data_IF_552800792245
#
_entry.id   IF_552800792245
#
_cell.length_a   1.000
_cell.length_b   1.000
_cell.length_c   1.000
_cell.angle_alpha   90.00
_cell.angle_beta   90.00
_cell.angle_gamma   90.00
#
_symmetry.space_group_name_H-M   'P 1'
#
loop_
_entity.id
_entity.type
_entity.pdbx_description
1 polymer ?
#
# COMPACT_ATOMS: atom_id res chain seq x y z
N UNK A 1 -15.80 41.64 -22.67
CA UNK A 1 -14.50 40.93 -21.96
C UNK A 1 -13.82 39.86 -22.45
N UNK A 2 -12.61 40.24 -22.70
CA UNK A 2 -11.99 38.51 -23.44
C UNK A 2 -11.82 37.73 -22.10
N UNK A 3 -12.73 36.41 -22.32
CA UNK A 3 -12.57 35.27 -21.03
C UNK A 3 -11.47 35.13 -20.87
N UNK A 4 -11.10 34.34 -19.72
CA UNK A 4 -10.03 34.02 -19.00
C UNK A 4 -9.14 32.54 -19.48
N UNK A 5 -9.88 31.46 -20.52
CA UNK A 5 -9.43 30.95 -21.02
C UNK A 5 -9.95 30.42 -22.49
N UNK A 6 -9.10 29.68 -22.80
CA UNK A 6 -9.76 29.00 -24.88
C UNK A 6 -10.80 29.42 -25.04
N UNK A 7 -10.90 29.78 -26.38
CA UNK A 7 -11.78 30.21 -27.37
C UNK A 7 -12.59 31.75 -26.89
N UNK A 8 -12.48 32.32 -25.53
CA UNK A 8 -13.06 33.50 -24.99
C UNK A 8 -14.07 33.20 -23.85
N UNK A 9 -13.71 31.90 -23.66
CA UNK A 9 -14.40 31.53 -22.19
C UNK A 9 -13.74 31.74 -21.08
N UNK A 10 -14.18 31.71 -20.17
CA UNK A 10 -13.87 31.70 -18.74
C UNK A 10 -14.09 30.52 -17.81
N UNK A 11 -13.21 30.61 -17.21
CA UNK A 11 -13.10 29.23 -15.66
C UNK A 11 -14.01 30.04 -14.49
N UNK A 12 -15.29 29.53 -14.07
CA UNK A 12 -15.57 30.34 -13.37
C UNK A 12 -14.58 29.95 -11.70
N UNK A 13 -14.10 30.83 -11.21
CA UNK A 13 -13.43 31.05 -10.29
C UNK A 13 -14.46 31.59 -8.51
N UNK A 14 -13.81 31.20 -7.46
CA UNK A 14 -14.39 31.30 -5.97
C UNK A 14 -13.14 32.11 -5.41
N UNK A 15 -13.40 33.56 -5.21
CA UNK A 15 -12.13 34.23 -4.44
C UNK A 15 -12.42 34.34 -3.39
N UNK A 16 -13.08 34.04 -2.42
CA UNK A 16 -13.61 33.88 -0.94
C UNK A 16 -14.74 33.47 -0.68
N UNK A 17 -14.85 33.22 0.75
CA UNK A 17 -16.50 31.90 0.98
C UNK A 17 -17.25 32.75 0.91
N UNK A 18 -17.90 32.14 0.39
CA UNK A 18 -19.96 33.03 -0.08
C UNK A 18 -20.15 33.50 1.44
N UNK A 19 -20.80 34.64 1.33
CA UNK A 19 -21.39 35.47 2.20
C UNK A 19 -22.76 34.47 2.75
N UNK A 20 -23.08 34.07 1.95
CA UNK A 20 -24.60 33.54 1.49
C UNK A 20 -24.42 31.85 1.23
N UNK A 21 -24.29 31.23 2.26
CA UNK A 21 -24.43 30.05 1.61
C UNK A 21 -25.24 28.80 1.42
N UNK A 22 -26.64 29.19 1.43
CA UNK A 22 -27.75 28.78 0.96
C UNK A 22 -27.70 29.13 -0.40
N UNK A 23 -28.02 30.62 -0.76
CA UNK A 23 -27.72 31.43 -2.07
C UNK A 23 -26.89 30.10 -2.71
N UNK A 24 -25.46 30.02 -2.09
CA UNK A 24 -24.27 30.11 -3.10
C UNK A 24 -24.39 28.32 -3.29
N UNK A 25 -25.43 27.04 -2.94
CA UNK A 25 -25.56 25.88 -2.67
C UNK A 25 -26.85 25.83 -3.76
N UNK A 26 -27.83 26.53 -4.04
CA UNK A 26 -28.69 26.87 -5.14
C UNK A 26 -28.10 27.18 -6.17
N UNK A 27 -27.17 27.88 -5.96
CA UNK A 27 -26.48 28.51 -7.47
C UNK A 27 -25.48 26.86 -8.10
N UNK A 28 -25.07 26.05 -6.77
CA UNK A 28 -24.22 25.54 -7.33
C UNK A 28 -24.71 24.15 -7.99
N UNK A 29 -25.98 23.90 -7.40
CA UNK A 29 -26.49 23.15 -8.63
C UNK A 29 -27.55 23.32 -9.31
N UNK A 30 -27.77 24.27 -9.93
CA UNK A 30 -27.96 25.01 -10.89
C UNK A 30 -27.60 24.47 -12.22
N UNK A 31 -25.90 25.44 -11.48
CA UNK A 31 -25.06 24.94 -12.62
C UNK A 31 -24.56 23.57 -13.06
N UNK A 32 -24.42 22.58 -11.79
CA UNK A 32 -24.38 21.17 -11.75
C UNK A 32 -25.16 20.70 -12.98
N UNK A 33 -26.86 20.86 -12.82
CA UNK A 33 -27.92 20.23 -13.26
C UNK A 33 -27.34 20.98 -15.29
N UNK A 34 -27.10 21.91 -14.94
CA UNK A 34 -26.80 22.36 -16.77
C UNK A 34 -25.56 21.38 -17.13
N UNK A 35 -24.64 21.65 -16.08
CA UNK A 35 -23.03 20.71 -16.66
C UNK A 35 -23.54 19.60 -17.11
N UNK A 36 -24.26 18.51 -16.33
CA UNK A 36 -24.90 17.44 -16.35
C UNK A 36 -25.37 17.33 -17.87
N UNK A 37 -25.72 18.19 -18.28
CA UNK A 37 -26.74 17.92 -19.34
C UNK A 37 -26.38 17.81 -20.96
N UNK A 38 -25.05 18.43 -20.84
CA UNK A 38 -23.62 18.83 -21.71
C UNK A 38 -22.90 17.31 -21.82
N UNK A 39 -22.90 16.85 -23.02
CA UNK A 39 -22.53 15.47 -23.29
C UNK A 39 -20.52 15.44 -22.25
N UNK A 40 -20.88 14.50 -21.86
CA UNK A 40 -19.52 14.49 -20.80
C UNK A 40 -18.00 13.65 -21.78
N UNK A 41 -17.09 13.80 -21.41
CA UNK A 41 -15.94 13.35 -21.84
C UNK A 41 -16.02 12.01 -21.54
N UNK A 42 -15.48 11.30 -22.62
CA UNK A 42 -15.42 9.64 -22.80
C UNK A 42 -14.71 9.25 -21.04
N UNK A 43 -15.19 8.12 -20.38
CA UNK A 43 -14.66 7.50 -19.35
C UNK A 43 -13.75 6.29 -20.07
N UNK A 44 -12.80 6.86 -19.00
CA UNK A 44 -11.85 5.46 -19.31
C UNK A 44 -12.15 4.53 -17.86
N UNK A 45 -12.42 3.41 -18.18
CA UNK A 45 -13.46 1.92 -17.14
C UNK A 45 -12.39 0.69 -16.69
N UNK A 46 -10.69 1.65 -17.19
CA UNK A 46 -9.89 0.30 -16.74
C UNK A 46 -9.71 0.30 -15.40
N UNK A 47 -9.81 -1.10 -15.31
CA UNK A 47 -9.10 -1.12 -13.08
C UNK A 47 -7.73 -1.56 -14.07
N UNK A 48 -6.80 -0.65 -13.11
CA UNK A 48 -5.54 -0.72 -12.70
C UNK A 48 -5.17 -1.43 -11.38
N UNK A 49 -3.91 -2.44 -11.99
CA UNK A 49 -3.97 -3.36 -10.53
C UNK A 49 -2.99 -2.47 -9.73
N UNK A 50 -2.16 -1.69 -9.68
CA UNK A 50 -1.11 -0.71 -8.79
C UNK A 50 -2.41 0.36 -7.97
N UNK A 51 -2.76 0.71 -8.86
CA UNK A 51 -3.66 1.90 -8.28
C UNK A 51 -5.06 1.73 -7.52
N UNK A 52 -5.33 0.40 -7.59
CA UNK A 52 -6.26 -0.68 -6.73
C UNK A 52 -5.40 -0.89 -5.30
N UNK A 53 -4.20 -1.33 -5.74
CA UNK A 53 -3.42 -1.84 -4.63
C UNK A 53 -3.37 -0.60 -4.10
N UNK A 54 -2.42 0.33 -4.20
CA UNK A 54 -2.52 1.36 -3.76
C UNK A 54 -3.87 2.52 -2.85
N UNK A 55 -4.92 1.98 -3.42
CA UNK A 55 -6.21 2.12 -3.12
C UNK A 55 -6.58 1.57 -1.74
N UNK A 56 -6.92 0.24 -1.98
CA UNK A 56 -6.52 -0.78 -0.92
C UNK A 56 -6.08 -0.07 0.33
N UNK A 57 -4.80 -0.21 0.38
CA UNK A 57 -3.91 0.28 1.50
C UNK A 57 -5.05 1.68 1.81
N UNK A 58 -4.63 2.29 1.47
CA UNK A 58 -5.14 3.76 2.13
C UNK A 58 -6.77 3.87 3.06
N UNK A 59 -7.55 3.12 2.11
CA UNK A 59 -9.19 3.06 2.52
C UNK A 59 -9.18 1.83 3.76
N UNK A 60 -7.50 1.34 4.17
CA UNK A 60 -7.54 0.00 5.46
C UNK A 60 -7.05 0.98 6.24
N UNK A 61 -5.83 1.83 5.88
CA UNK A 61 -5.55 2.61 6.70
C UNK A 61 -6.19 3.93 7.26
N UNK A 62 -6.86 4.44 6.74
CA UNK A 62 -7.67 5.91 7.25
C UNK A 62 -9.25 4.49 7.73
N UNK A 63 -9.76 3.64 7.16
CA UNK A 63 -10.67 2.84 7.74
C UNK A 63 -10.52 2.66 9.24
N UNK A 64 -9.16 2.44 9.33
CA UNK A 64 -8.67 1.94 10.82
C UNK A 64 -8.74 3.36 11.72
N UNK A 65 -8.22 4.40 10.92
CA UNK A 65 -7.53 5.28 11.98
C UNK A 65 -9.07 5.79 12.25
N UNK A 66 -10.16 6.69 11.18
CA UNK A 66 -11.68 6.67 11.37
C UNK A 66 -12.54 5.93 11.85
N UNK A 67 -12.12 4.68 11.97
CA UNK A 67 -13.21 3.76 12.19
C UNK A 67 -14.47 3.98 11.70
N UNK A 68 -14.10 3.93 9.99
CA UNK A 68 -14.75 3.81 9.00
C UNK A 68 -14.84 2.42 8.52
N UNK A 69 -16.00 1.00 9.01
CA UNK A 69 -15.55 -0.19 8.55
C UNK A 69 -16.29 -0.19 7.32
N UNK A 70 -17.18 0.86 6.83
CA UNK A 70 -17.48 0.58 5.45
C UNK A 70 -16.37 0.71 3.77
N UNK A 71 -15.55 1.79 4.89
CA UNK A 71 -14.03 1.72 4.01
C UNK A 71 -13.25 0.32 3.82
N UNK A 72 -12.97 0.09 4.72
CA UNK A 72 -12.61 -1.47 4.78
C UNK A 72 -13.30 -2.06 4.37
N UNK A 73 -14.84 -2.67 4.20
CA UNK A 73 -15.43 -3.52 3.43
C UNK A 73 -15.04 -2.85 1.55
N UNK A 74 -15.19 -1.64 1.39
CA UNK A 74 -14.71 -1.45 0.21
C UNK A 74 -13.49 -1.94 -0.35
N UNK A 75 -12.42 -1.81 0.33
CA UNK A 75 -10.84 -2.28 0.28
C UNK A 75 -11.02 -3.84 0.08
N UNK A 76 -11.67 -4.84 1.11
CA UNK A 76 -11.85 -5.86 0.55
C UNK A 76 -12.42 -5.99 -0.57
N UNK A 77 -13.65 -5.34 -0.70
CA UNK A 77 -14.51 -5.72 -2.27
C UNK A 77 -13.01 -5.81 -3.26
N UNK A 78 -12.57 -4.37 -3.63
CA UNK A 78 -11.22 -4.43 -3.85
C UNK A 78 -10.22 -5.10 -4.33
N UNK A 79 -9.85 -6.07 -3.32
CA UNK A 79 -8.60 -6.70 -3.41
C UNK A 79 -9.35 -8.23 -3.75
N UNK A 80 -10.67 -8.40 -3.49
CA UNK A 80 -11.11 -9.78 -4.35
C UNK A 80 -11.10 -9.67 -5.55
N UNK A 81 -11.79 -8.17 -6.54
CA UNK A 81 -11.40 -8.48 -7.66
C UNK A 81 -10.07 -8.53 -7.73
N UNK A 82 -8.91 -7.95 -7.59
CA UNK A 82 -7.76 -8.30 -8.05
C UNK A 82 -7.48 -9.69 -7.83
N UNK A 83 -7.45 -10.51 -6.66
CA UNK A 83 -7.31 -11.47 -6.12
C UNK A 83 -7.71 -12.59 -7.69
N UNK A 84 -9.40 -12.29 -7.89
CA UNK A 84 -9.68 -13.47 -8.82
C UNK A 84 -9.24 -13.01 -10.35
N UNK A 85 -9.39 -11.66 -10.56
CA UNK A 85 -9.07 -11.30 -11.81
C UNK A 85 -8.06 -11.04 -12.39
N UNK A 86 -7.49 -10.19 -11.89
CA UNK A 86 -5.69 -9.60 -12.53
C UNK A 86 -4.39 -11.31 -11.98
N UNK A 87 -4.64 -11.47 -10.78
CA UNK A 87 -3.36 -12.40 -10.27
C UNK A 87 -4.10 -13.67 -11.15
N UNK A 88 -2.44 -14.63 -11.13
CA UNK A 88 -2.82 -15.88 -11.87
C UNK A 88 -3.62 -15.66 -13.27
N UNK A 89 -3.96 -14.46 -14.17
CA UNK A 89 -5.17 -14.47 -14.95
C UNK A 89 -4.34 -14.81 -16.12
N UNK A 90 -3.34 -14.35 -16.94
CA UNK A 90 -2.17 -15.40 -17.79
C UNK A 90 -1.79 -16.71 -17.30
N UNK A 91 -2.02 -17.73 -18.04
CA UNK A 91 -1.42 -18.71 -18.32
C UNK A 91 -0.13 -19.08 -18.12
N UNK A 92 0.61 -18.48 -18.63
CA UNK A 92 2.07 -18.43 -18.11
C UNK A 92 2.64 -18.03 -17.45
N UNK A 93 2.38 -17.41 -16.52
CA UNK A 93 2.53 -16.65 -15.29
C UNK A 93 1.57 -16.41 -14.21
N UNK A 94 1.37 -17.59 -13.69
CA UNK A 94 0.88 -17.88 -12.37
C UNK A 94 0.36 -17.32 -10.99
N UNK A 95 1.81 -16.43 -10.97
CA UNK A 95 1.82 -15.60 -9.88
C UNK A 95 2.23 -14.20 -10.59
N UNK A 96 2.02 -14.06 -11.18
CA UNK A 96 1.87 -11.89 -11.90
C UNK A 96 0.58 -11.64 -12.08
N UNK A 97 0.26 -10.70 -11.60
CA UNK A 97 -1.04 -9.95 -12.15
C UNK A 97 -0.77 -9.55 -13.03
N UNK A 98 -2.08 -9.52 -14.05
CA UNK A 98 -2.29 -8.83 -15.14
C UNK A 98 -2.30 -7.08 -14.89
N UNK A 99 -1.52 -6.01 -15.81
CA UNK A 99 -1.88 -4.85 -15.37
C UNK A 99 -2.89 -4.02 -15.24
N UNK A 100 -3.90 -4.77 -16.67
CA UNK A 100 -5.61 -3.81 -16.57
C UNK A 100 -6.44 -4.83 -16.59
N UNK A 101 -7.54 -4.67 -16.20
CA UNK A 101 -8.88 -5.05 -16.49
C UNK A 101 -10.28 -4.27 -17.09
N UNK A 102 -11.18 -4.96 -17.79
CA UNK A 102 -12.63 -3.96 -17.49
C UNK A 102 -13.30 -5.03 -17.65
N UNK A 103 -14.62 -4.68 -17.11
CA UNK A 103 -15.75 -5.59 -17.07
C UNK A 103 -15.56 -6.92 -16.62
N UNK A 104 -14.79 -7.01 -15.58
CA UNK A 104 -13.79 -7.97 -14.67
C UNK A 104 -13.15 -8.82 -16.02
N UNK A 105 -12.62 -8.49 -17.06
CA UNK A 105 -12.25 -9.64 -17.81
C UNK A 105 -10.57 -9.06 -17.93
N UNK A 106 -9.61 -9.81 -17.40
CA UNK A 106 -8.66 -9.43 -16.97
C UNK A 106 -7.83 -9.11 -19.00
N UNK A 107 -7.00 -8.01 -19.18
CA UNK A 107 -6.55 -7.83 -19.92
C UNK A 107 -4.98 -8.85 -20.67
N UNK A 108 -5.12 -10.27 -20.84
CA UNK A 108 -3.90 -10.86 -21.10
C UNK A 108 -2.33 -10.21 -21.98
N UNK A 109 -2.73 -9.14 -22.81
CA UNK A 109 -1.45 -8.96 -23.40
C UNK A 109 -0.61 -7.45 -22.52
N UNK A 110 -1.06 -7.21 -21.09
CA UNK A 110 -0.59 -6.49 -20.08
C UNK A 110 -0.46 -6.98 -19.11
N UNK A 111 0.75 -7.76 -18.83
CA UNK A 111 1.40 -8.40 -17.94
C UNK A 111 1.63 -7.35 -16.88
N UNK A 112 1.26 -7.47 -15.36
CA UNK A 112 1.95 -6.49 -14.33
C UNK A 112 3.48 -5.88 -13.91
N UNK A 113 4.16 -4.90 -14.42
CA UNK A 113 5.11 -4.32 -14.17
C UNK A 113 5.40 -4.73 -12.29
N UNK A 114 6.75 -4.02 -12.33
CA UNK A 114 6.83 -3.68 -10.68
C UNK A 114 6.08 -3.19 -9.77
N UNK A 115 5.91 -2.05 -10.13
CA UNK A 115 5.06 -1.43 -9.32
C UNK A 115 3.02 -1.84 -9.25
N UNK A 116 2.56 -2.63 -10.23
CA UNK A 116 1.49 -3.41 -9.93
C UNK A 116 1.93 -4.21 -8.56
N UNK A 117 2.54 -5.17 -9.09
CA UNK A 117 2.85 -6.33 -8.04
C UNK A 117 3.32 -5.60 -6.66
N UNK A 118 4.15 -4.74 -6.46
CA UNK A 118 4.46 -4.05 -5.37
C UNK A 118 3.06 -3.62 -4.70
N UNK A 119 2.04 -3.03 -5.02
CA UNK A 119 1.35 -2.20 -4.57
C UNK A 119 0.33 -2.86 -3.81
N UNK A 120 -0.01 -3.86 -4.83
CA UNK A 120 -1.04 -5.02 -4.45
C UNK A 120 -0.40 -5.71 -3.58
N UNK A 121 0.90 -6.15 -3.98
CA UNK A 121 0.89 -6.82 -2.15
C UNK A 121 0.70 -6.10 -0.96
N UNK A 122 1.42 -4.88 -0.94
CA UNK A 122 1.25 -3.85 0.02
C UNK A 122 -0.17 -3.61 0.71
N UNK A 123 -1.32 -3.30 -0.57
CA UNK A 123 -3.16 -3.22 -0.44
C UNK A 123 -3.12 -4.85 0.67
N UNK A 124 -2.05 -6.15 0.12
CA UNK A 124 -2.93 -7.57 0.84
C UNK A 124 -2.67 -7.33 1.99
N UNK A 125 -0.99 -6.99 2.37
CA UNK A 125 -0.41 -6.89 3.76
C UNK A 125 -1.18 -5.96 4.73
N UNK A 126 -2.03 -4.93 4.50
CA UNK A 126 -2.93 -4.01 5.21
C UNK A 126 -4.45 -4.71 5.39
N UNK A 127 -4.65 -5.61 4.63
CA UNK A 127 -6.05 -6.37 5.04
C UNK A 127 -5.45 -7.36 5.85
N UNK A 128 -4.24 -8.05 5.62
CA UNK A 128 -4.11 -9.09 6.59
C UNK A 128 -3.64 -8.82 7.69
N UNK A 129 -3.34 -7.68 8.01
CA UNK A 129 -3.25 -7.34 9.47
C UNK A 129 -4.57 -6.70 10.17
N UNK A 130 -5.84 -5.91 9.06
CA UNK A 130 -7.15 -5.36 10.15
C UNK A 130 -7.79 -7.33 9.96
N UNK A 131 -7.99 -7.29 9.32
CA UNK A 131 -8.74 -9.00 9.28
C UNK A 131 -7.90 -9.20 10.19
N UNK A 132 -6.84 -10.58 10.41
CA UNK A 132 -5.96 -11.21 10.86
C UNK A 132 -5.58 -12.24 10.25
N UNK A 133 -6.61 -12.00 8.31
CA UNK A 133 -6.49 -13.35 7.90
C UNK A 133 -5.23 -13.33 6.92
N UNK A 134 -4.52 -14.75 7.40
CA UNK A 134 -3.38 -15.30 6.55
C UNK A 134 -3.23 -15.45 5.00
N UNK A 135 -4.91 -15.60 4.51
CA UNK A 135 -4.77 -15.68 3.14
C UNK A 135 -4.06 -14.70 2.80
N UNK A 136 -4.51 -13.39 2.70
CA UNK A 136 -3.85 -11.91 2.35
C UNK A 136 -2.50 -11.65 2.33
N UNK A 137 -1.82 -12.02 2.90
CA UNK A 137 -0.38 -12.42 3.30
C UNK A 137 0.32 -13.54 2.26
N UNK A 138 -0.56 -14.51 2.59
CA UNK A 138 -0.06 -16.19 1.34
C UNK A 138 -0.12 -15.06 -0.02
N UNK A 139 -0.93 -14.55 -0.50
CA UNK A 139 -0.97 -13.57 -2.37
C UNK A 139 0.02 -12.49 -2.10
N UNK A 140 0.37 -12.00 -1.07
CA UNK A 140 1.08 -11.26 -1.24
C UNK A 140 2.84 -11.88 -1.22
N UNK A 141 2.97 -13.00 -0.39
CA UNK A 141 4.06 -13.90 -0.75
C UNK A 141 4.13 -13.63 -2.06
N UNK A 142 2.88 -14.41 -2.66
CA UNK A 142 3.13 -15.12 -4.22
C UNK A 142 4.06 -13.89 -5.11
N UNK A 143 3.52 -12.59 -4.87
CA UNK A 143 3.71 -11.79 -5.53
C UNK A 143 4.85 -11.13 -5.19
N UNK A 144 5.67 -11.29 -3.96
CA UNK A 144 7.18 -10.62 -3.54
C UNK A 144 7.59 -12.17 -4.34
N UNK A 145 7.36 -13.21 -4.03
CA UNK A 145 8.18 -14.24 -5.05
C UNK A 145 8.76 -14.01 -6.22
N UNK A 146 7.41 -13.24 -7.15
CA UNK A 146 7.37 -13.33 -8.09
C UNK A 146 8.27 -12.47 -8.70
N UNK A 147 8.39 -10.90 -8.01
CA UNK A 147 9.19 -9.84 -7.85
C UNK A 147 10.77 -10.54 -7.69
N UNK A 148 10.97 -11.29 -6.47
CA UNK A 148 12.54 -11.60 -6.44
C UNK A 148 13.02 -12.62 -7.70
N UNK A 149 12.22 -13.22 -7.98
CA UNK A 149 12.50 -14.22 -9.06
C UNK A 149 12.57 -13.02 -10.91
N UNK A 150 12.09 -12.31 -10.81
CA UNK A 150 11.86 -11.86 -12.26
C UNK A 150 12.27 -10.38 -12.27
N UNK A 151 12.30 -9.87 -11.26
CA UNK A 151 12.39 -8.23 -11.65
C UNK A 151 13.95 -7.69 -11.04
N UNK A 152 14.65 -8.50 -10.24
CA UNK A 152 15.92 -8.36 -9.75
C UNK A 152 16.96 -7.87 -11.35
N UNK A 153 17.57 -6.60 -10.52
CA UNK A 153 18.63 -6.33 -11.83
C UNK A 153 20.14 -5.85 -11.17
N UNK A 154 20.88 -6.68 -10.88
CA UNK A 154 22.00 -6.40 -10.26
C UNK A 154 21.51 -6.14 -8.67
N UNK A 155 21.99 -4.74 -8.30
CA UNK A 155 21.44 -4.25 -7.16
C UNK A 155 20.35 -3.53 -7.16
N UNK A 156 19.90 -3.63 -8.13
CA UNK A 156 17.80 -3.09 -8.01
C UNK A 156 17.44 -3.95 -9.04
N UNK A 157 16.15 -2.87 -8.77
CA UNK A 157 14.76 -3.78 -9.11
C UNK A 157 14.43 -3.01 -10.72
N UNK A 158 13.88 -3.62 -11.64
CA UNK A 158 13.53 -3.59 -12.95
C UNK A 158 12.41 -3.37 -13.03
N UNK A 159 11.91 -2.23 -13.98
CA UNK A 159 10.19 -2.14 -13.92
C UNK A 159 9.47 -2.93 -14.75
N UNK A 160 10.25 -4.13 -15.42
CA UNK A 160 9.39 -5.08 -16.64
C UNK A 160 10.45 -6.44 -15.90
N UNK A 161 9.89 -7.29 -15.83
CA UNK A 161 10.31 -8.94 -16.08
C UNK A 161 10.70 -9.26 -16.64
N UNK A 162 12.50 -10.16 -16.34
CA UNK A 162 12.77 -10.69 -17.11
C UNK A 162 11.99 -11.68 -17.98
N UNK A 163 11.36 -12.35 -18.06
CA UNK A 163 10.48 -13.56 -18.56
C UNK A 163 9.58 -12.87 -19.25
N UNK A 164 9.49 -11.44 -19.68
CA UNK A 164 8.66 -10.74 -20.86
C UNK A 164 9.62 -10.12 -22.25
N UNK A 165 8.90 -10.28 -23.04
CA UNK A 165 9.82 -10.00 -24.21
C UNK A 165 9.57 -8.15 -24.21
N UNK A 166 10.91 -7.62 -24.83
CA UNK A 166 11.16 -6.18 -24.72
C UNK A 166 9.99 -5.34 -25.86
N UNK A 167 9.01 -4.83 -25.22
CA UNK A 167 7.75 -3.80 -25.95
C UNK A 167 8.52 -3.75 -27.60
N UNK A 168 9.87 -3.10 -27.58
CA UNK A 168 10.21 -2.80 -28.80
C UNK A 168 11.52 -3.61 -29.08
N UNK A 169 12.19 -4.34 -29.85
CA UNK A 169 13.09 -5.24 -30.52
C UNK A 169 14.44 -4.83 -30.20
N UNK A 170 14.77 -2.94 -29.85
CA UNK A 170 15.82 -2.32 -29.77
C UNK A 170 16.23 -2.17 -28.17
N UNK A 171 15.55 -2.52 -27.57
CA UNK A 171 15.43 -2.12 -26.12
C UNK A 171 16.21 -3.43 -25.94
N UNK A 172 17.83 -3.64 -25.46
CA UNK A 172 18.48 -4.50 -24.43
C UNK A 172 18.41 -4.49 -23.35
N UNK A 173 18.21 -3.52 -22.70
CA UNK A 173 18.49 -3.55 -21.09
C UNK A 173 16.94 -2.82 -20.27
N UNK A 174 16.98 -3.65 -19.59
CA UNK A 174 15.04 -2.99 -18.52
C UNK A 174 15.70 -2.10 -17.88
N UNK A 175 14.74 -1.30 -18.08
CA UNK A 175 14.68 0.16 -16.85
C UNK A 175 14.83 -0.02 -15.85
N UNK A 176 15.26 0.87 -14.65
CA UNK A 176 15.13 0.75 -13.67
C UNK A 176 15.37 1.80 -13.06
N UNK A 177 13.91 2.32 -12.43
CA UNK A 177 13.37 4.00 -12.19
C UNK A 177 13.71 3.84 -10.28
N UNK A 178 14.23 4.53 -9.90
CA UNK A 178 13.86 4.28 -8.29
C UNK A 178 12.73 5.45 -8.22
N UNK A 179 12.49 6.45 -9.23
CA UNK A 179 11.73 7.52 -8.30
C UNK A 179 10.49 7.53 -8.19
N UNK A 180 10.05 8.02 -7.22
CA UNK A 180 8.41 8.44 -7.08
C UNK A 180 7.57 9.79 -8.33
N UNK A 181 6.64 9.31 -8.30
CA UNK A 181 5.71 10.78 -9.52
C UNK A 181 4.76 10.81 -9.02
N UNK A 182 3.53 10.53 -9.53
CA UNK A 182 2.36 10.43 -8.75
C UNK A 182 1.91 9.09 -8.03
N UNK A 183 2.56 8.49 -8.13
CA UNK A 183 2.51 6.78 -7.26
C UNK A 183 4.07 6.70 -6.33
N UNK A 184 3.68 6.07 -6.00
CA UNK A 184 5.36 5.70 -5.04
C UNK A 184 6.40 4.62 -6.12
N UNK A 185 7.71 4.44 -6.41
CA UNK A 185 7.75 3.88 -7.14
C UNK A 185 7.90 2.27 -7.14
N UNK A 186 7.95 1.54 -8.27
CA UNK A 186 7.96 0.01 -8.05
C UNK A 186 9.07 -0.26 -7.32
N UNK A 187 10.29 0.22 -7.06
CA UNK A 187 11.21 -0.45 -6.00
C UNK A 187 10.96 0.13 -4.87
N UNK A 188 10.63 1.15 -4.42
CA UNK A 188 10.36 1.63 -3.12
C UNK A 188 8.85 1.11 -2.29
N UNK A 189 8.17 0.92 -2.87
CA UNK A 189 7.04 0.07 -3.22
C UNK A 189 7.07 -1.85 -2.75
N UNK A 190 8.45 -2.03 -3.50
CA UNK A 190 8.78 -3.39 -3.31
C UNK A 190 9.08 -3.80 -2.17
N UNK A 191 10.45 -2.42 -1.72
CA UNK A 191 10.93 -2.77 -0.10
C UNK A 191 10.25 -2.58 0.79
N UNK A 192 9.12 -2.07 0.74
CA UNK A 192 8.26 -1.39 1.90
C UNK A 192 7.18 -3.16 2.47
N UNK A 193 6.81 -3.01 1.01
CA UNK A 193 5.96 -4.58 1.00
C UNK A 193 6.87 -5.60 1.62
N UNK A 194 8.28 -6.01 1.12
CA UNK A 194 8.95 -6.87 1.48
C UNK A 194 9.55 -6.66 3.26
N UNK A 195 9.34 -5.41 3.21
CA UNK A 195 9.84 -5.60 5.15
C UNK A 195 8.58 -5.71 5.93
N UNK A 196 7.46 -5.37 5.51
CA UNK A 196 6.39 -5.52 6.16
C UNK A 196 6.01 -7.05 6.49
N UNK A 197 5.90 -7.67 4.81
CA UNK A 197 5.50 -9.33 4.53
C UNK A 197 6.62 -10.12 5.45
N UNK A 198 8.18 -9.61 5.85
CA UNK A 198 8.73 -10.56 6.26
C UNK A 198 8.90 -10.11 7.86
N UNK A 199 8.13 -9.23 8.52
CA UNK A 199 7.61 -9.24 9.66
C UNK A 199 6.59 -10.36 10.56
N UNK A 200 5.95 -9.91 9.31
CA UNK A 200 4.40 -10.82 9.50
C UNK A 200 4.66 -12.16 9.56
N UNK A 201 5.49 -12.43 8.92
CA UNK A 201 6.01 -13.74 8.38
C UNK A 201 7.16 -14.58 9.31
N UNK A 202 7.68 -13.26 9.77
CA UNK A 202 8.88 -13.98 10.62
C UNK A 202 9.69 -14.33 9.34
N UNK A 203 10.24 -13.70 8.17
CA UNK A 203 11.18 -14.20 7.22
C UNK A 203 12.25 -13.49 7.60
N UNK A 204 13.66 -14.05 7.49
CA UNK A 204 14.67 -13.08 7.71
C UNK A 204 15.47 -13.33 6.75
N UNK A 205 15.31 -14.22 5.57
CA UNK A 205 15.92 -14.16 4.22
C UNK A 205 15.40 -13.20 3.31
N UNK A 206 14.39 -13.18 3.14
CA UNK A 206 12.89 -11.67 2.56
C UNK A 206 13.67 -10.42 3.23
N UNK A 207 14.17 -10.65 4.58
CA UNK A 207 14.04 -9.27 5.32
C UNK A 207 15.36 -8.75 4.70
N UNK A 208 16.29 -9.59 4.26
CA UNK A 208 18.21 -9.59 3.99
C UNK A 208 18.14 -9.30 2.52
N UNK A 209 17.32 -9.75 1.70
CA UNK A 209 17.01 -9.47 0.71
C UNK A 209 16.78 -7.81 0.34
N UNK A 210 15.82 -7.44 0.85
CA UNK A 210 15.18 -6.14 1.02
C UNK A 210 16.31 -5.02 1.32
N UNK A 211 16.72 -5.57 2.81
CA UNK A 211 17.89 -5.06 3.56
C UNK A 211 19.11 -4.65 2.39
N UNK A 212 19.67 -5.36 1.74
CA UNK A 212 20.37 -5.61 0.66
C UNK A 212 20.34 -4.20 -0.33
N UNK A 213 19.20 -4.12 -1.31
CA UNK A 213 18.47 -3.19 -1.79
C UNK A 213 18.56 -1.49 -1.25
N UNK A 214 18.32 -1.47 0.49
CA UNK A 214 17.95 -0.15 0.35
C UNK A 214 19.16 0.88 0.58
N UNK A 215 20.28 0.47 0.74
CA UNK A 215 21.56 1.18 0.49
C UNK A 215 21.64 2.21 -1.23
N UNK A 216 20.88 1.34 -1.54
CA UNK A 216 20.85 1.77 -3.64
C UNK A 216 19.69 3.09 -3.45
N UNK A 217 18.92 3.65 -2.79
CA UNK A 217 18.12 4.59 -2.59
C UNK A 217 18.21 5.38 -2.00
N UNK A 218 19.58 5.82 -1.41
CA UNK A 218 20.32 6.55 -0.49
C UNK A 218 20.61 7.96 -1.65
N UNK A 219 21.31 7.92 -2.70
CA UNK A 219 21.71 9.17 -3.36
C UNK A 219 20.69 9.97 -3.52
N UNK A 220 19.31 9.24 -4.13
CA UNK A 220 17.93 9.11 -4.46
C UNK A 220 17.68 10.29 -3.48
N UNK A 221 17.57 9.93 -2.46
CA UNK A 221 16.50 10.55 -1.30
C UNK A 221 17.19 11.89 -0.72
N UNK A 222 19.08 11.39 -0.57
CA UNK A 222 19.72 12.86 -0.21
C UNK A 222 19.86 14.08 -1.38
N UNK A 223 19.63 13.55 -2.45
CA UNK A 223 19.86 14.51 -3.46
C UNK A 223 18.40 15.42 -4.21
N UNK A 224 17.35 14.26 -4.50
CA UNK A 224 15.98 14.54 -5.19
C UNK A 224 15.40 14.42 -4.44
N UNK A 225 14.99 14.62 -3.35
CA UNK A 225 14.23 14.34 -2.02
C UNK A 225 12.60 14.09 -2.54
N UNK A 226 12.54 15.35 -3.21
CA UNK A 226 10.96 15.31 -4.34
C UNK A 226 10.24 14.44 -5.18
N UNK A 227 11.37 13.56 -4.89
CA UNK A 227 11.36 12.43 -6.14
C UNK A 227 11.60 11.40 -5.21
N UNK A 228 11.24 11.28 -4.14
CA UNK A 228 12.14 10.22 -3.70
C UNK A 228 11.26 9.73 -1.73
N UNK A 229 9.35 10.66 -1.64
CA UNK A 229 9.27 10.33 -0.46
C UNK A 229 8.95 9.23 -0.07
N UNK A 230 8.44 8.16 -1.28
CA UNK A 230 8.26 7.20 -0.47
C UNK A 230 9.71 6.23 -0.11
N UNK A 231 10.66 6.11 -0.64
CA UNK A 231 11.74 5.85 -0.66
C UNK A 231 12.22 6.28 0.72
N UNK A 232 12.43 7.82 0.91
CA UNK A 232 12.43 8.37 2.74
C UNK A 232 11.75 7.65 3.42
N UNK A 233 11.02 7.10 3.35
CA UNK A 233 9.84 6.62 3.92
C UNK A 233 10.28 5.02 4.38
N UNK A 234 10.70 4.62 3.42
CA UNK A 234 11.33 3.35 3.27
C UNK A 234 12.98 3.25 4.40
N UNK A 235 13.75 4.19 3.99
CA UNK A 235 14.46 4.27 4.89
C UNK A 235 14.48 4.34 6.29
N UNK A 236 13.75 5.66 6.35
CA UNK A 236 13.45 5.56 7.98
C UNK A 236 13.13 4.45 8.58
N UNK A 237 12.09 3.53 7.93
CA UNK A 237 11.39 2.15 8.72
C UNK A 237 12.94 1.77 9.00
N UNK A 238 13.76 1.17 7.73
CA UNK A 238 15.03 0.70 8.12
C UNK A 238 15.85 0.83 9.37
N UNK A 239 15.89 2.38 9.15
CA UNK A 239 16.80 3.05 10.17
C UNK A 239 16.40 3.03 11.43
N UNK A 240 15.43 3.08 11.35
CA UNK A 240 14.36 2.90 12.96
C UNK A 240 14.71 1.52 13.56
N UNK A 241 14.17 0.54 12.14
CA UNK A 241 14.36 -0.65 12.67
C UNK A 241 12.55 -0.90 12.48
N UNK A 242 11.94 -1.63 11.80
CA UNK A 242 10.16 -2.06 12.26
C UNK A 242 10.03 -2.09 13.21
N UNK A 243 8.64 -2.37 13.44
CA UNK A 243 8.13 -2.48 15.03
C UNK A 243 6.86 -3.81 14.62
N UNK A 244 7.58 -4.73 15.07
CA UNK A 244 6.77 -5.92 15.17
C UNK A 244 6.00 -5.81 16.37
N UNK A 245 4.16 -5.85 16.24
CA UNK A 245 4.01 -5.86 17.55
C UNK A 245 2.84 -7.06 17.29
N UNK A 246 3.32 -8.29 18.17
CA UNK A 246 1.90 -9.00 18.19
C UNK A 246 1.26 -8.83 19.57
N UNK A 247 -0.28 -8.93 19.35
CA UNK A 247 -1.19 -9.30 20.38
C UNK A 247 -1.72 -10.37 21.02
N UNK A 248 -1.45 -10.67 21.93
CA UNK A 248 -2.36 -11.57 22.61
C UNK A 248 -3.39 -11.03 23.19
N UNK A 249 -4.74 -10.87 22.23
CA UNK A 249 -5.44 -10.08 23.24
C UNK A 249 -7.08 -10.48 22.23
N UNK A 250 -7.74 -9.85 22.80
CA UNK A 250 -9.23 -10.24 21.80
C UNK A 250 -9.68 -9.14 21.26
N UNK A 251 -10.33 -9.98 19.91
CA UNK A 251 -10.53 -8.69 18.70
C UNK A 251 -11.06 -7.20 18.92
N UNK A 252 -11.42 -7.14 20.02
CA UNK A 252 -12.48 -5.73 21.05
C UNK A 252 -11.60 -5.05 21.94
N UNK A 253 -10.20 -5.75 21.98
CA UNK A 253 -9.18 -5.08 23.00
C UNK A 253 -8.28 -3.34 22.58
N UNK A 254 -8.56 -2.77 23.40
CA UNK A 254 -7.68 -1.68 23.50
C UNK A 254 -6.59 -1.54 22.66
N UNK A 255 -5.39 -2.59 23.09
CA UNK A 255 -4.68 -2.76 22.34
C UNK A 255 -4.55 -2.96 20.87
N UNK A 256 -5.18 -3.53 20.34
CA UNK A 256 -6.01 -3.57 18.82
C UNK A 256 -5.74 -2.13 18.23
N UNK A 257 -6.84 -1.45 19.11
CA UNK A 257 -7.46 0.23 18.56
C UNK A 257 -6.30 0.98 18.79
N UNK A 258 -5.24 0.74 19.47
CA UNK A 258 -4.37 1.76 19.56
C UNK A 258 -3.13 1.35 18.91
N UNK A 259 -2.81 0.25 18.06
CA UNK A 259 -1.77 -0.35 17.39
C UNK A 259 -1.98 0.51 15.75
N UNK A 260 -3.38 0.52 15.56
CA UNK A 260 -3.52 1.40 14.40
C UNK A 260 -3.22 2.94 14.79
N UNK A 261 -2.93 3.27 15.41
CA UNK A 261 -2.80 4.81 15.86
C UNK A 261 -0.96 5.03 16.22
N UNK A 262 -0.41 4.05 16.17
CA UNK A 262 0.85 4.04 16.47
C UNK A 262 1.81 4.68 14.67
N UNK A 263 2.91 5.35 15.39
CA UNK A 263 3.27 6.42 14.95
C UNK A 263 4.64 6.43 14.56
N UNK A 264 4.82 4.74 14.93
CA UNK A 264 6.48 4.42 14.69
C UNK A 264 6.64 3.70 13.12
N UNK A 265 7.67 3.97 12.20
CA UNK A 265 8.01 3.95 11.22
C UNK A 265 8.08 2.70 11.24
N UNK A 266 7.49 1.60 9.72
CA UNK A 266 7.39 0.01 10.51
C UNK A 266 6.46 -0.18 10.97
N UNK A 267 5.70 -0.03 11.39
CA UNK A 267 4.70 -0.34 12.69
C UNK A 267 4.14 -1.25 11.93
N UNK A 268 4.47 -3.25 12.42
CA UNK A 268 3.13 -4.28 11.78
C UNK A 268 2.63 -4.65 13.48
N UNK A 269 1.42 -5.41 12.56
CA UNK A 269 0.80 -6.02 13.49
C UNK A 269 0.03 -7.02 13.28
N UNK A 270 0.21 -8.09 13.94
CA UNK A 270 -0.56 -9.31 14.14
C UNK A 270 -1.54 -9.60 15.38
N UNK A 271 -2.53 -10.03 15.66
CA UNK A 271 -3.67 -10.12 16.47
C UNK A 271 -4.20 -11.35 16.42
N UNK A 272 -4.49 -12.46 15.29
CA UNK A 272 -5.25 -13.77 15.24
C UNK A 272 -3.82 -14.76 15.73
N UNK A 273 -4.33 -15.76 16.47
CA UNK A 273 -3.92 -16.94 16.73
C UNK A 273 -2.86 -17.64 15.89
N UNK A 274 -3.65 -17.94 14.67
CA UNK A 274 -2.54 -18.32 13.53
C UNK A 274 -1.46 -17.76 12.52
N UNK A 275 -1.24 -16.40 13.41
CA UNK A 275 -0.70 -15.41 12.45
C UNK A 275 1.18 -15.84 12.98
N UNK A 276 2.03 -16.02 12.10
CA UNK A 276 3.44 -16.48 12.55
C UNK A 276 4.18 -15.38 13.48
N UNK A 277 3.64 -13.96 13.24
CA UNK A 277 4.52 -13.45 14.27
C UNK A 277 3.44 -13.45 16.01
N UNK A 278 2.45 -14.44 16.10
CA UNK A 278 1.75 -14.50 16.84
C UNK A 278 2.22 -15.68 17.79
N UNK A 279 2.88 -17.09 16.99
CA UNK A 279 3.23 -18.12 17.20
C UNK A 279 4.45 -18.09 18.81
N UNK A 280 3.91 -18.99 20.00
CA UNK A 280 4.71 -19.12 21.16
C UNK A 280 4.40 -17.75 21.84
N UNK A 281 3.42 -16.81 21.52
CA UNK A 281 3.09 -15.95 22.41
C UNK A 281 1.47 -15.40 22.89
N UNK A 282 1.79 -15.81 24.44
CA UNK A 282 -0.14 -15.53 24.87
C UNK A 282 -0.18 -14.66 25.79
N UNK A 283 -1.19 -14.61 25.79
CA UNK A 283 -1.71 -13.42 27.45
C UNK A 283 -0.94 -13.96 28.56
N UNK A 284 -0.53 -12.90 29.07
CA UNK A 284 0.20 -12.84 30.96
C UNK A 284 -1.14 -12.94 31.95
N UNK A 285 -1.28 -13.49 32.21
CA UNK A 285 -2.16 -13.68 33.81
C UNK A 285 -3.52 -13.50 33.41
N UNK A 286 -3.98 -13.71 32.24
CA UNK A 286 -5.35 -13.60 31.48
C UNK A 286 -5.19 -12.26 31.18
N UNK A 287 -4.70 -11.22 31.15
CA UNK A 287 -4.65 -10.13 30.42
C UNK A 287 -4.35 -9.58 29.16
N UNK A 288 -4.51 -8.62 28.46
CA UNK A 288 -4.32 -8.92 26.99
C UNK A 288 -2.55 -8.04 27.12
N UNK A 289 -1.68 -8.64 26.28
CA UNK A 289 -0.39 -8.72 26.42
C UNK A 289 0.27 -8.33 24.76
N UNK A 290 0.84 -7.25 24.63
CA UNK A 290 1.87 -6.99 23.45
C UNK A 290 2.91 -7.52 23.31
N UNK A 291 3.21 -7.98 22.66
CA UNK A 291 4.80 -8.35 22.58
C UNK A 291 5.61 -7.47 21.22
N UNK A 292 6.10 -6.25 21.64
CA UNK A 292 6.89 -5.40 20.47
C UNK A 292 8.26 -5.56 20.26
N UNK A 293 8.65 -5.76 19.13
CA UNK A 293 10.10 -6.43 18.77
C UNK A 293 10.25 -5.59 17.68
N UNK A 294 12.17 -5.57 17.75
CA UNK A 294 12.53 -4.92 16.61
C UNK A 294 13.63 -5.74 15.59
N UNK A 295 13.61 -6.37 14.72
CA UNK A 295 14.37 -7.09 14.04
C UNK A 295 14.40 -8.45 14.39
N UNK A 296 13.37 -9.22 15.36
CA UNK A 296 12.87 -10.19 15.46
C UNK A 296 13.03 -10.45 17.13
N UNK A 297 14.13 -9.32 17.61
CA UNK A 297 14.06 -9.27 18.75
C UNK A 297 13.32 -8.53 20.13
N UNK A 298 12.15 -9.39 20.88
CA UNK A 298 11.32 -8.52 22.00
C UNK A 298 11.69 -7.65 22.63
N UNK A 299 10.88 -6.90 23.32
CA UNK A 299 11.18 -6.44 24.73
C UNK A 299 10.43 -7.18 25.58
N UNK A 300 10.35 -6.72 26.68
CA UNK A 300 9.68 -7.64 27.67
C UNK A 300 8.22 -7.45 27.44
N UNK A 301 7.43 -8.51 27.46
CA UNK A 301 5.85 -8.22 27.23
C UNK A 301 5.23 -7.20 28.18
N UNK A 302 4.22 -6.77 27.22
CA UNK A 302 3.42 -5.29 27.90
C UNK A 302 2.36 -5.45 28.09
N UNK A 303 1.90 -5.18 29.17
CA UNK A 303 0.20 -5.55 29.99
C UNK A 303 -0.44 -3.69 29.83
N UNK A 304 0.29 -2.99 30.19
CA UNK A 304 -0.31 -1.24 30.48
C UNK A 304 -0.42 -0.91 29.59
N UNK A 305 -1.63 -0.21 28.52
CA UNK A 305 -1.77 0.81 27.85
C UNK A 305 -0.98 1.44 27.71
N UNK A 306 -0.54 2.40 28.56
CA UNK A 306 0.51 3.43 28.65
C UNK A 306 2.13 3.21 28.29
N UNK A 307 2.26 2.53 28.95
CA UNK A 307 3.37 1.79 28.38
C UNK A 307 3.54 1.08 26.77
N UNK A 308 2.24 0.68 26.19
CA UNK A 308 2.13 0.20 25.00
C UNK A 308 2.11 1.00 23.76
N UNK A 309 1.53 2.31 24.20
CA UNK A 309 1.36 3.54 24.02
C UNK A 309 3.11 4.60 23.53
N UNK A 310 3.73 4.36 24.45
CA UNK A 310 5.13 4.29 24.47
C UNK A 310 6.25 3.75 23.14
N UNK A 311 5.81 2.10 23.46
CA UNK A 311 6.36 1.45 22.85
C UNK A 311 5.98 1.89 21.04
N UNK A 312 4.74 2.00 20.59
CA UNK A 312 4.28 2.56 19.23
C UNK A 312 4.52 3.37 18.82
N UNK A 313 5.01 4.08 19.52
CA UNK A 313 5.69 5.70 19.06
C UNK A 313 4.52 6.45 19.29
N UNK A 314 3.08 6.82 19.90
CA UNK A 314 2.38 7.52 20.24
C UNK A 314 2.85 8.32 21.00
N UNK A 315 2.56 10.12 20.18
CA UNK A 315 2.79 11.16 20.97
C UNK A 315 1.39 11.45 21.46
N UNK A 316 1.32 11.49 22.66
CA UNK A 316 0.04 12.39 23.16
C UNK A 316 0.37 14.27 23.04
#
# INVERSE_FOLDING_TARGET
>A
EQGTFEDGKSVLTLHSDPDDWPRWLTIREKLLEIRNSRPRPGRDDKVVASWNGLAIRALVDAGSICDRQEWIAAATQAAHLLAQTHLGAHPSHPNRLVRVSRDAKPGLHALGILEDQALVASGFLSLAQVHGDDSWRNLAGLLLEDIQAHFQQGNGLADTADDVPPVANEVTTRQVDPTDNVTPSGWAATLDAAITYSALSNDQQLREWAERLMPALIPLVSTHTRFAGWSGSVLAMWLDGPREVALAASADSDFKKLVVLGTSPGLVYAWNHDQPLLQGRAKQNEADTAFVCRGFVCQAPITSAEEFKKAIGWKT
#
